data_IF_683241467464
#
_entry.id   IF_683241467464
#
_cell.length_a   1.000
_cell.length_b   1.000
_cell.length_c   1.000
_cell.angle_alpha   90.00
_cell.angle_beta   90.00
_cell.angle_gamma   90.00
#
_symmetry.space_group_name_H-M   'P 1'
#
loop_
_entity.id
_entity.type
_entity.pdbx_description
1 polymer ?
#
# COMPACT_ATOMS: atom_id res chain seq x y z
N UNK A 1 60.50 8.74 19.77
CA UNK A 1 59.63 7.58 18.85
C UNK A 1 58.28 8.31 18.76
N UNK A 2 58.05 8.86 17.66
CA UNK A 2 56.86 9.42 17.04
C UNK A 2 55.95 8.55 16.37
N UNK A 3 55.02 7.61 17.32
CA UNK A 3 53.91 6.99 16.73
C UNK A 3 52.73 7.29 16.81
N UNK A 4 52.12 8.41 15.53
CA UNK A 4 50.96 8.65 15.61
C UNK A 4 50.23 7.65 15.40
N UNK A 5 49.11 7.30 15.81
CA UNK A 5 47.83 5.92 15.50
C UNK A 5 46.92 7.15 14.84
N UNK A 6 47.00 6.94 13.08
CA UNK A 6 46.23 7.31 12.40
C UNK A 6 45.27 6.17 11.69
N UNK A 7 44.11 6.01 12.83
CA UNK A 7 43.47 4.81 11.84
C UNK A 7 42.13 4.73 11.78
N UNK A 8 41.63 6.03 11.67
CA UNK A 8 39.90 5.53 10.63
C UNK A 8 38.75 5.80 12.36
N UNK A 9 38.22 6.86 11.75
CA UNK A 9 37.04 7.26 11.93
C UNK A 9 35.87 5.95 10.67
N UNK A 10 35.26 5.28 11.80
CA UNK A 10 34.11 4.30 11.18
C UNK A 10 33.10 5.62 11.45
N UNK A 11 33.15 5.78 10.30
CA UNK A 11 31.70 6.54 9.95
C UNK A 11 30.48 5.84 9.95
N UNK A 12 29.74 6.59 11.08
CA UNK A 12 28.17 6.04 11.11
C UNK A 12 27.42 4.98 10.07
N UNK A 13 27.16 3.92 10.32
CA UNK A 13 26.43 3.02 9.41
C UNK A 13 24.77 3.81 10.15
N UNK A 14 24.53 4.99 10.16
CA UNK A 14 23.42 5.81 9.71
C UNK A 14 23.18 4.56 8.17
N UNK A 15 22.00 3.75 8.50
CA UNK A 15 21.47 3.30 7.33
C UNK A 15 20.50 4.33 6.75
N UNK A 16 20.61 5.38 6.10
CA UNK A 16 19.69 5.98 5.05
C UNK A 16 18.88 5.08 4.61
N UNK A 17 17.95 4.72 5.82
CA UNK A 17 16.75 3.86 4.97
C UNK A 17 16.30 5.27 3.94
N UNK A 18 16.28 5.09 2.57
CA UNK A 18 15.84 5.42 1.69
C UNK A 18 14.62 6.21 1.55
N UNK A 19 13.89 7.17 1.57
CA UNK A 19 12.67 6.80 1.83
C UNK A 19 11.88 6.36 0.50
N UNK A 20 11.05 5.19 1.76
CA UNK A 20 10.02 4.13 0.63
C UNK A 20 9.50 5.17 -0.10
N UNK A 21 9.59 4.92 -1.62
CA UNK A 21 9.09 5.57 -2.51
C UNK A 21 7.64 4.62 -2.04
N UNK A 22 6.37 5.55 -2.70
CA UNK A 22 5.23 5.29 -2.52
C UNK A 22 4.71 3.97 -3.50
N UNK A 23 5.72 3.23 -4.39
CA UNK A 23 5.87 1.97 -4.57
C UNK A 23 6.42 1.24 -3.96
N UNK A 24 7.40 1.22 -3.09
CA UNK A 24 8.13 0.43 -1.56
C UNK A 24 7.03 -0.23 -0.99
N UNK A 25 5.77 0.94 -0.63
CA UNK A 25 5.23 0.92 0.24
C UNK A 25 3.94 -0.03 -0.12
N UNK A 26 3.84 0.25 -1.57
CA UNK A 26 2.53 -0.70 -2.10
C UNK A 26 3.15 -1.76 -2.31
N UNK A 27 4.03 -2.09 -2.66
CA UNK A 27 4.85 -3.61 -2.88
C UNK A 27 4.45 -4.50 -1.75
N UNK A 28 4.80 -3.63 -0.26
CA UNK A 28 5.26 -4.72 0.55
C UNK A 28 3.53 -4.28 1.64
N UNK A 29 2.75 -3.48 0.84
CA UNK A 29 1.05 -4.12 1.16
C UNK A 29 0.20 -4.70 0.70
N UNK A 30 1.04 -4.74 -0.65
CA UNK A 30 0.25 -6.12 -2.09
C UNK A 30 -0.24 -5.19 -2.66
N UNK A 31 -1.58 -4.05 -2.68
CA UNK A 31 -1.98 -3.41 -3.19
C UNK A 31 -1.13 -2.49 -4.61
N UNK A 32 -1.75 -2.25 -5.90
CA UNK A 32 -1.51 -1.82 -7.33
C UNK A 32 -0.46 -0.28 -7.02
N UNK A 33 0.26 -0.42 -7.53
CA UNK A 33 1.65 0.79 -7.00
C UNK A 33 1.60 2.21 -7.68
N UNK A 34 0.33 2.27 -8.60
CA UNK A 34 -0.36 3.53 -9.36
C UNK A 34 -1.40 4.04 -7.62
N UNK A 35 -1.49 3.37 -6.76
CA UNK A 35 -3.15 3.69 -5.80
C UNK A 35 -2.85 5.26 -5.44
N UNK A 36 -4.15 6.04 -6.04
CA UNK A 36 -4.07 6.90 -5.39
C UNK A 36 -5.34 7.28 -4.61
N UNK A 37 -6.23 6.80 -3.84
CA UNK A 37 -7.14 6.55 -3.45
C UNK A 37 -7.13 5.10 -2.46
N UNK A 38 -6.81 5.09 -1.11
CA UNK A 38 -6.75 4.07 0.12
C UNK A 38 -8.09 4.22 0.65
N UNK A 39 -8.74 2.98 1.72
CA UNK A 39 -9.49 2.88 2.21
C UNK A 39 -9.15 1.62 3.21
N UNK A 40 -9.10 2.27 4.56
CA UNK A 40 -9.05 1.47 5.59
C UNK A 40 -10.42 0.74 6.07
N UNK A 41 -9.90 -1.12 6.29
CA UNK A 41 -11.29 -1.64 6.46
C UNK A 41 -11.36 -1.94 7.75
N UNK A 42 -13.25 -1.72 7.96
CA UNK A 42 -13.65 -1.53 8.85
C UNK A 42 -13.99 -2.79 9.78
N UNK A 43 -14.45 -3.34 11.17
CA UNK A 43 -14.72 -3.87 11.41
C UNK A 43 -16.53 -4.48 10.78
N UNK A 44 -16.45 -5.70 10.18
CA UNK A 44 -17.74 -6.30 9.23
C UNK A 44 -17.72 -5.72 8.19
N UNK A 45 -16.93 -5.10 7.78
CA UNK A 45 -16.78 -5.22 6.22
C UNK A 45 -16.70 -6.43 5.43
N UNK A 46 -17.51 -5.92 4.05
CA UNK A 46 -16.86 -7.19 2.74
C UNK A 46 -16.90 -6.00 2.23
N UNK A 47 -16.16 -6.84 0.99
CA UNK A 47 -15.60 -5.99 -0.02
C UNK A 47 -16.96 -5.66 -1.33
N UNK A 48 -18.08 -6.44 -1.31
CA UNK A 48 -19.41 -5.46 -1.83
C UNK A 48 -19.91 -4.57 -0.97
N UNK A 49 -19.73 -4.80 0.36
CA UNK A 49 -19.92 -3.53 1.53
C UNK A 49 -19.29 -2.24 1.36
N UNK A 50 -17.82 -1.84 1.42
CA UNK A 50 -17.13 -1.20 0.84
C UNK A 50 -17.57 -0.69 -0.25
N UNK A 51 -17.36 -1.32 -1.10
CA UNK A 51 -18.04 -1.03 -2.77
C UNK A 51 -19.57 0.36 -2.53
N UNK A 52 -20.36 -0.31 -1.84
CA UNK A 52 -21.47 -0.03 -1.52
C UNK A 52 -21.61 1.58 -1.30
N UNK A 53 -20.98 1.08 0.21
CA UNK A 53 -20.47 2.29 1.09
C UNK A 53 -19.95 3.69 0.44
N UNK A 54 -18.77 3.11 -0.19
CA UNK A 54 -18.34 4.42 -1.40
C UNK A 54 -19.12 4.47 -2.58
N UNK A 55 -20.90 4.49 -2.40
CA UNK A 55 -21.29 4.58 -3.39
C UNK A 55 -21.16 4.51 -4.93
N UNK A 56 -20.28 2.95 -5.03
CA UNK A 56 -20.59 2.39 -6.18
C UNK A 56 -18.85 2.97 -7.08
N UNK A 57 -18.16 3.72 -6.50
CA UNK A 57 -17.01 4.18 -7.01
C UNK A 57 -15.98 3.21 -8.07
N UNK A 58 -16.22 2.14 -7.47
CA UNK A 58 -15.61 0.94 -8.58
C UNK A 58 -16.40 -0.27 -8.48
N UNK A 59 -15.73 -0.93 -9.57
CA UNK A 59 -16.24 -2.39 -9.55
C UNK A 59 -15.30 -3.28 -8.76
N UNK A 60 -15.87 -4.67 -8.21
CA UNK A 60 -15.26 -5.78 -7.54
C UNK A 60 -14.25 -6.12 -8.60
N UNK A 61 -13.82 -5.87 -9.48
CA UNK A 61 -13.33 -6.87 -10.31
C UNK A 61 -12.20 -5.65 -10.87
N UNK A 62 -12.34 -4.73 -10.55
CA UNK A 62 -11.29 -3.41 -10.50
C UNK A 62 -10.39 -3.31 -9.16
N UNK A 63 -11.06 -3.65 -7.51
CA UNK A 63 -11.02 -3.80 -6.58
C UNK A 63 -10.13 -4.85 -6.51
N UNK A 64 -10.46 -5.98 -6.98
CA UNK A 64 -9.61 -7.54 -6.80
C UNK A 64 -8.12 -7.35 -7.63
N UNK A 65 -8.30 -6.46 -8.80
CA UNK A 65 -6.81 -6.01 -10.24
C UNK A 65 -6.24 -5.02 -8.96
N UNK A 66 -6.82 -3.94 -8.22
CA UNK A 66 -6.08 -2.84 -7.62
C UNK A 66 -5.09 -3.77 -6.15
N UNK A 67 -5.82 -4.69 -5.58
CA UNK A 67 -5.67 -5.93 -4.46
C UNK A 67 -5.45 -7.26 -4.70
N UNK A 68 -4.40 -7.64 -5.50
CA UNK A 68 -4.29 -8.97 -5.48
C UNK A 68 -4.00 -9.91 -4.60
N UNK A 69 -3.39 -9.42 -3.17
CA UNK A 69 -3.88 -10.16 -2.05
C UNK A 69 -5.10 -10.13 -1.26
N UNK A 70 -5.96 -9.42 -1.89
CA UNK A 70 -7.17 -9.68 -1.60
C UNK A 70 -7.74 -10.81 -2.24
N UNK A 71 -8.33 -12.55 -2.06
CA UNK A 71 -9.40 -13.38 -2.41
C UNK A 71 -10.83 -12.63 -3.48
N UNK A 72 -11.10 -13.14 -4.09
CA UNK A 72 -12.64 -12.84 -5.14
C UNK A 72 -13.88 -13.46 -4.11
N UNK A 73 -13.36 -14.33 -2.99
CA UNK A 73 -14.19 -14.40 -1.71
C UNK A 73 -14.52 -13.74 -1.21
N UNK A 74 -13.89 -12.61 -1.28
CA UNK A 74 -12.94 -11.18 0.19
C UNK A 74 -12.82 -12.18 1.20
N UNK A 75 -12.87 -12.99 1.91
CA UNK A 75 -12.47 -13.72 3.08
C UNK A 75 -11.22 -13.64 4.61
N UNK A 76 -10.47 -12.99 3.29
CA UNK A 76 -9.06 -12.52 3.72
C UNK A 76 -8.84 -10.79 4.09
N UNK A 77 -10.18 -10.27 4.23
CA UNK A 77 -10.19 -8.52 3.91
C UNK A 77 -10.20 -8.90 5.86
N UNK A 78 -9.30 -7.62 6.52
CA UNK A 78 -9.18 -7.94 8.40
C UNK A 78 -9.34 -6.32 8.06
N UNK A 79 -10.25 -6.15 9.52
CA UNK A 79 -9.90 -4.74 9.94
C UNK A 79 -8.52 -4.19 10.27
N UNK A 80 -8.83 -2.92 9.49
CA UNK A 80 -6.88 -2.03 9.59
C UNK A 80 -6.35 -2.11 8.79
N UNK A 81 -6.65 -3.09 7.87
CA UNK A 81 -5.84 -3.54 6.56
C UNK A 81 -6.25 -2.22 5.57
N UNK A 82 -5.08 -1.62 4.63
CA UNK A 82 -5.17 -0.76 4.11
C UNK A 82 -5.81 -1.31 2.56
N UNK A 83 -6.78 -0.48 1.99
CA UNK A 83 -6.88 -1.18 0.48
C UNK A 83 -6.89 -0.25 -0.42
N UNK A 84 -6.44 -0.17 -2.15
CA UNK A 84 -6.60 0.79 -3.02
C UNK A 84 -7.82 0.46 -3.43
N UNK A 85 -8.46 1.69 -3.10
CA UNK A 85 -9.60 1.90 -4.38
C UNK A 85 -9.87 2.86 -5.30
N UNK A 86 -9.08 3.23 -5.95
CA UNK A 86 -8.52 3.69 -6.92
C UNK A 86 -7.41 4.03 -7.51
N UNK A 87 -7.04 4.37 -9.15
CA UNK A 87 -5.46 4.27 -9.55
C UNK A 87 -5.34 5.21 -10.39
N UNK A 88 -3.99 6.15 -10.90
CA UNK A 88 -3.91 7.02 -12.07
C UNK A 88 -4.08 6.24 -13.29
N UNK A 89 -4.63 5.32 -13.42
CA UNK A 89 -5.33 4.68 -15.10
C UNK A 89 -6.73 4.39 -15.14
N UNK A 90 -7.21 4.49 -13.71
CA UNK A 90 -8.65 3.44 -13.31
C UNK A 90 -9.63 4.78 -12.61
N UNK A 91 -9.55 6.05 -12.99
CA UNK A 91 -10.17 6.93 -12.19
C UNK A 91 -11.84 6.38 -12.05
N UNK A 92 -12.44 6.92 -11.06
CA UNK A 92 -13.99 6.46 -11.09
C UNK A 92 -15.12 6.42 -11.97
N UNK A 93 -15.77 5.62 -12.30
CA UNK A 93 -16.69 5.55 -13.32
C UNK A 93 -17.50 6.83 -12.90
N UNK A 94 -17.10 7.93 -14.29
CA UNK A 94 -18.00 9.02 -14.31
C UNK A 94 -19.54 8.36 -14.50
N UNK A 95 -20.41 9.39 -13.50
CA UNK A 95 -21.67 8.52 -13.94
C UNK A 95 -22.69 9.35 -15.08
#
# INVERSE_FOLDING_TARGET
>A
MLAQVLISISLAAHALAAPASGFELAARQGYDEHCTSFYTVAAGDTCVGIQTKLNNIFTLDRFFMLNPQVNSACTNLFPGEVVCIASEGYPKPSS
#
